data_IF_280712259446
#
_entry.id   IF_280712259446
#
_cell.length_a   1.000
_cell.length_b   1.000
_cell.length_c   1.000
_cell.angle_alpha   90.00
_cell.angle_beta   90.00
_cell.angle_gamma   90.00
#
_symmetry.space_group_name_H-M   'P 1'
#
loop_
_entity.id
_entity.type
_entity.pdbx_description
1 polymer ?
#
# COMPACT_ATOMS: atom_id res chain seq x y z
N UNK A 1 -9.03 9.65 43.36
CA UNK A 1 -8.12 9.17 42.46
C UNK A 1 -6.74 9.44 43.16
N UNK A 2 -5.99 10.94 44.13
CA UNK A 2 -5.02 10.88 44.97
C UNK A 2 -4.41 10.02 45.21
N UNK A 3 -5.44 9.18 46.61
CA UNK A 3 -5.07 8.20 47.57
C UNK A 3 -5.12 6.91 46.76
N UNK A 4 -5.66 6.45 45.60
CA UNK A 4 -5.07 5.15 44.75
C UNK A 4 -3.66 5.56 44.03
N UNK A 5 -3.33 7.00 43.80
CA UNK A 5 -1.92 7.00 43.34
C UNK A 5 -1.35 7.00 44.33
N UNK A 6 -0.95 7.24 45.75
CA UNK A 6 -0.22 6.52 46.94
C UNK A 6 0.27 5.67 47.40
N UNK A 7 -1.48 4.59 47.41
CA UNK A 7 -1.20 3.81 47.12
C UNK A 7 -0.33 2.44 46.38
N UNK A 8 -0.25 2.71 44.62
CA UNK A 8 0.59 2.86 43.91
C UNK A 8 1.77 2.80 43.96
N UNK A 9 2.43 3.98 44.18
CA UNK A 9 3.75 4.42 44.14
C UNK A 9 4.10 3.83 45.45
N UNK A 10 3.45 3.66 46.78
CA UNK A 10 3.77 2.96 47.87
C UNK A 10 4.28 1.26 47.63
N UNK A 11 3.01 0.87 46.83
CA UNK A 11 3.50 -0.77 46.62
C UNK A 11 4.78 -1.08 45.81
N UNK A 12 5.05 -0.03 44.66
CA UNK A 12 6.04 -0.29 43.89
C UNK A 12 7.44 0.53 44.64
N UNK A 13 7.44 1.12 45.33
CA UNK A 13 8.94 1.49 46.02
C UNK A 13 9.13 0.12 47.31
N UNK A 14 8.14 -0.36 47.48
CA UNK A 14 8.20 -1.56 48.55
C UNK A 14 8.34 -3.11 47.56
N UNK A 15 8.77 -2.84 46.29
CA UNK A 15 9.22 -4.26 45.73
C UNK A 15 8.14 -4.72 45.03
N UNK A 16 7.14 -4.27 44.97
CA UNK A 16 5.87 -4.97 44.00
C UNK A 16 6.27 -4.47 42.67
N UNK A 17 6.60 -6.02 41.78
CA UNK A 17 6.42 -5.99 40.56
C UNK A 17 5.95 -5.62 39.69
N UNK A 18 5.42 -4.74 38.54
CA UNK A 18 4.77 -4.57 37.83
C UNK A 18 4.18 -5.84 36.61
N UNK A 19 5.54 -7.04 36.84
CA UNK A 19 5.15 -7.58 35.59
C UNK A 19 4.44 -8.98 36.53
N UNK A 20 4.30 -9.01 38.00
CA UNK A 20 3.95 -10.44 37.99
C UNK A 20 2.18 -10.60 38.14
N UNK A 21 1.45 -9.30 38.02
CA UNK A 21 -0.26 -9.60 37.60
C UNK A 21 -0.85 -10.55 36.54
N UNK A 22 -1.33 -11.59 37.00
CA UNK A 22 -1.69 -12.90 36.35
C UNK A 22 -3.22 -13.13 36.17
N UNK A 23 -4.22 -11.79 36.23
CA UNK A 23 -5.67 -12.10 36.31
C UNK A 23 -6.37 -10.31 35.59
N UNK A 24 -6.78 -10.50 34.61
CA UNK A 24 -6.65 -11.19 33.80
C UNK A 24 -6.18 -10.18 32.49
N UNK A 25 -5.58 -9.19 32.80
CA UNK A 25 -4.02 -8.63 32.08
C UNK A 25 -3.30 -7.74 32.80
N UNK A 26 -1.95 -8.04 32.45
CA UNK A 26 -1.29 -6.90 33.34
C UNK A 26 -1.58 -5.51 33.42
N UNK A 27 -0.51 -4.84 34.52
CA UNK A 27 -1.04 -3.43 35.58
C UNK A 27 -0.67 -2.59 34.03
N UNK A 28 0.34 -2.31 33.24
CA UNK A 28 0.82 -2.08 32.39
C UNK A 28 -0.70 -1.36 31.35
N UNK A 29 -1.03 -2.84 30.96
CA UNK A 29 -2.44 -2.04 29.94
C UNK A 29 -3.47 -1.91 30.28
N UNK A 30 -3.74 -1.51 31.54
CA UNK A 30 -4.57 -1.05 32.46
C UNK A 30 -4.48 0.20 32.35
N UNK A 31 -3.70 0.96 32.87
CA UNK A 31 -2.89 2.05 32.64
C UNK A 31 -2.90 2.40 31.04
N UNK A 32 -2.58 1.97 30.33
CA UNK A 32 -2.44 2.36 28.89
C UNK A 32 -3.57 2.64 28.73
N UNK A 33 -4.93 1.32 28.57
CA UNK A 33 -6.37 1.51 28.67
C UNK A 33 -7.19 2.83 28.80
N UNK A 34 -6.56 3.34 30.31
CA UNK A 34 -7.06 4.00 31.05
C UNK A 34 -6.97 5.45 30.29
N UNK A 35 -5.64 5.61 29.70
CA UNK A 35 -5.31 6.86 29.11
C UNK A 35 -4.58 7.63 30.28
N UNK A 36 -3.97 6.69 31.71
CA UNK A 36 -3.32 7.60 32.64
C UNK A 36 -1.79 7.48 31.97
N UNK A 37 -1.42 8.63 31.49
CA UNK A 37 -0.04 8.90 31.39
C UNK A 37 1.19 8.67 32.29
N UNK A 38 0.66 9.18 33.62
CA UNK A 38 1.28 9.29 34.58
C UNK A 38 1.47 7.89 35.15
N UNK A 39 0.71 6.89 35.43
CA UNK A 39 0.99 5.52 35.74
C UNK A 39 1.52 5.08 34.62
N UNK A 40 1.50 5.12 33.17
CA UNK A 40 2.31 4.76 32.75
C UNK A 40 3.94 4.75 33.06
N UNK A 41 4.18 6.42 32.93
CA UNK A 41 5.52 6.89 33.12
C UNK A 41 5.49 6.14 34.25
N UNK A 42 4.82 6.01 35.54
CA UNK A 42 5.44 5.64 36.95
C UNK A 42 6.20 3.68 36.75
N UNK A 43 5.00 2.98 35.41
CA UNK A 43 5.32 1.92 35.62
C UNK A 43 6.67 1.65 34.68
N UNK A 44 6.60 2.33 33.74
CA UNK A 44 8.26 2.10 32.80
C UNK A 44 8.82 2.21 34.14
N UNK A 45 9.08 3.85 34.67
CA UNK A 45 10.34 3.70 35.44
C UNK A 45 10.53 2.46 36.52
N UNK A 46 9.71 1.77 37.08
CA UNK A 46 10.00 0.60 38.23
C UNK A 46 10.16 -0.86 36.94
N UNK A 47 10.41 -0.39 35.80
CA UNK A 47 10.69 -1.86 35.15
C UNK A 47 9.79 -2.54 33.94
N UNK A 48 8.19 -2.02 34.53
CA UNK A 48 7.03 -2.59 33.58
C UNK A 48 8.23 -2.81 31.87
N UNK A 49 7.48 -3.80 31.88
CA UNK A 49 8.00 -4.95 30.41
C UNK A 49 7.01 -4.06 29.51
N UNK A 50 7.38 -3.83 28.33
CA UNK A 50 6.31 -3.01 26.97
C UNK A 50 6.23 -4.38 25.65
N UNK A 51 7.15 -5.57 25.83
CA UNK A 51 6.53 -6.43 25.07
C UNK A 51 6.12 -7.63 25.09
N UNK A 52 4.85 -7.04 26.49
CA UNK A 52 4.32 -7.99 27.07
C UNK A 52 2.81 -8.49 25.64
N UNK A 53 2.68 -9.34 25.66
CA UNK A 53 1.00 -9.86 24.83
C UNK A 53 0.03 -10.26 25.66
N UNK A 54 -0.99 -9.91 24.69
CA UNK A 54 -2.18 -10.08 25.83
C UNK A 54 -2.27 -11.78 24.83
N UNK A 55 -3.64 -12.13 25.97
CA UNK A 55 -3.52 -13.67 25.37
C UNK A 55 -4.14 -14.03 24.29
N UNK A 56 -3.63 -14.94 23.43
CA UNK A 56 -4.10 -14.84 22.31
C UNK A 56 -5.69 -14.72 21.98
N UNK A 57 -6.52 -15.21 22.40
CA UNK A 57 -8.41 -14.73 22.75
C UNK A 57 -8.07 -13.40 22.46
N UNK A 58 -7.67 -12.24 23.06
CA UNK A 58 -7.77 -11.53 23.01
C UNK A 58 -6.63 -10.49 22.05
N UNK A 59 -5.95 -11.39 20.78
CA UNK A 59 -5.45 -11.36 19.68
C UNK A 59 -3.62 -10.60 20.05
N UNK A 60 -3.45 -11.40 20.96
CA UNK A 60 -2.00 -11.14 21.61
C UNK A 60 -1.83 -9.84 21.61
N UNK A 61 -2.21 -8.51 21.42
CA UNK A 61 -2.11 -7.55 21.24
C UNK A 61 -0.87 -6.86 22.12
N UNK A 62 0.18 -5.88 21.69
CA UNK A 62 1.06 -5.28 22.80
C UNK A 62 0.65 -4.11 23.34
N UNK A 63 0.65 -3.41 24.59
CA UNK A 63 0.63 -1.81 24.87
C UNK A 63 0.98 -0.48 24.10
N UNK A 64 1.50 -0.88 23.13
CA UNK A 64 1.76 -0.20 22.05
C UNK A 64 0.44 -0.32 21.06
N UNK A 65 0.25 -1.31 20.79
CA UNK A 65 -1.17 -1.29 19.76
C UNK A 65 -2.53 -0.86 20.75
N UNK A 66 -2.38 -0.49 21.70
CA UNK A 66 -3.64 -0.36 22.71
C UNK A 66 -3.26 1.22 22.71
N UNK A 67 -2.18 1.55 22.85
CA UNK A 67 -1.92 2.89 22.70
C UNK A 67 -2.25 3.92 21.42
N UNK A 68 -1.50 3.38 20.56
CA UNK A 68 -2.01 3.79 19.21
C UNK A 68 -3.53 3.35 18.37
N UNK A 69 -4.14 2.75 19.92
CA UNK A 69 -5.57 2.51 19.84
C UNK A 69 -6.70 4.25 20.37
N UNK A 70 -5.85 4.91 21.58
CA UNK A 70 -6.08 5.46 22.33
C UNK A 70 -6.45 6.63 21.51
N UNK A 71 -7.69 7.76 21.28
CA UNK A 71 -8.01 8.95 21.21
C UNK A 71 -7.02 9.83 21.89
N UNK A 72 -6.63 11.12 21.45
CA UNK A 72 -6.42 12.53 21.95
C UNK A 72 -5.44 12.59 22.25
N UNK A 73 -4.44 13.46 23.03
CA UNK A 73 -3.01 13.68 23.26
C UNK A 73 -2.70 12.45 24.52
N UNK A 74 -3.70 12.22 25.50
CA UNK A 74 -3.09 11.00 25.92
C UNK A 74 -2.52 9.79 24.83
N UNK A 75 -3.16 9.14 23.95
CA UNK A 75 -2.56 8.39 23.33
C UNK A 75 -0.87 8.58 22.55
N UNK A 76 -1.20 10.00 22.58
CA UNK A 76 0.50 10.57 21.67
C UNK A 76 0.82 10.44 22.73
N UNK A 77 1.02 10.88 24.17
CA UNK A 77 2.19 10.65 24.81
C UNK A 77 2.26 9.54 25.60
N UNK A 78 1.52 8.27 25.38
CA UNK A 78 1.68 7.27 25.84
C UNK A 78 2.57 6.32 24.86
N UNK A 79 1.90 6.65 23.59
CA UNK A 79 2.53 6.00 22.35
C UNK A 79 4.24 6.62 22.56
N UNK A 80 4.52 7.60 22.64
CA UNK A 80 6.31 8.29 22.85
C UNK A 80 6.45 7.66 24.17
N UNK A 81 5.81 7.39 25.21
CA UNK A 81 6.90 6.57 26.37
C UNK A 81 7.05 5.68 26.16
N UNK A 82 6.21 4.51 25.59
CA UNK A 82 6.24 3.23 25.13
C UNK A 82 7.54 3.34 24.38
N UNK A 83 7.40 4.13 23.05
CA UNK A 83 8.17 3.92 21.89
C UNK A 83 9.76 3.94 22.81
N UNK A 84 9.74 4.99 23.98
CA UNK A 84 11.21 4.98 24.20
C UNK A 84 11.61 3.93 25.19
N UNK A 85 10.55 3.20 25.54
CA UNK A 85 10.94 1.64 26.20
C UNK A 85 10.55 0.67 25.58
N UNK A 86 10.33 0.50 24.19
CA UNK A 86 9.68 -0.67 23.60
C UNK A 86 11.07 -0.95 22.73
N UNK A 87 10.99 -2.53 22.87
CA UNK A 87 12.21 -3.55 22.13
C UNK A 87 11.57 -3.62 20.70
N UNK A 88 10.41 -3.30 20.18
CA UNK A 88 10.17 -3.74 18.75
C UNK A 88 8.70 -2.93 18.62
N UNK A 89 8.95 -2.12 17.70
CA UNK A 89 7.96 -1.23 17.16
C UNK A 89 6.73 -2.09 16.46
N UNK A 90 7.55 -3.23 15.37
CA UNK A 90 6.66 -3.60 14.42
C UNK A 90 6.10 -5.00 15.34
N UNK A 91 6.15 -5.25 16.59
CA UNK A 91 5.31 -6.37 16.50
C UNK A 91 3.94 -6.62 16.30
N UNK A 92 3.58 -7.71 15.59
CA UNK A 92 2.34 -8.13 14.94
C UNK A 92 1.52 -8.70 15.73
N UNK A 93 0.68 -8.45 15.98
CA UNK A 93 -0.99 -9.60 16.88
C UNK A 93 -1.48 -10.58 16.30
N UNK A 94 -1.37 -11.66 16.97
CA UNK A 94 -2.21 -12.79 16.69
C UNK A 94 -3.71 -12.59 15.94
N UNK A 95 -4.03 -11.53 15.47
CA UNK A 95 -5.61 -11.26 14.94
C UNK A 95 -5.30 -11.64 13.42
N UNK A 96 -4.85 -12.60 13.30
CA UNK A 96 -4.66 -12.93 11.69
C UNK A 96 -6.01 -13.61 11.27
N UNK A 97 -7.03 -14.41 12.28
CA UNK A 97 -7.91 -14.89 11.93
C UNK A 97 -9.36 -13.72 11.87
N UNK A 98 -9.07 -12.77 12.42
CA UNK A 98 -10.36 -11.72 12.65
C UNK A 98 -10.57 -11.17 11.34
N UNK A 99 -11.43 -11.07 10.94
CA UNK A 99 -11.98 -10.06 9.98
C UNK A 99 -12.02 -8.85 10.58
N UNK A 100 -11.59 -7.74 10.31
CA UNK A 100 -11.36 -6.42 10.65
C UNK A 100 -13.11 -5.78 9.98
N UNK A 101 -13.20 -5.88 10.53
CA UNK A 101 -15.19 -4.79 11.07
C UNK A 101 -16.04 -5.54 11.70
N UNK A 102 -17.19 -4.67 12.65
CA UNK A 102 -18.03 -5.21 13.04
C UNK A 102 -18.92 -6.02 12.15
N UNK A 103 -19.18 -7.64 12.60
CA UNK A 103 -20.17 -8.28 11.94
C UNK A 103 -21.11 -8.28 10.65
N UNK A 104 -20.18 -8.84 9.63
CA UNK A 104 -20.88 -9.81 9.24
C UNK A 104 -20.35 -10.52 7.99
N UNK A 105 -20.24 -11.80 7.69
CA UNK A 105 -19.67 -12.49 6.72
C UNK A 105 -20.82 -12.14 5.27
N UNK A 106 -20.41 -11.39 4.24
CA UNK A 106 -20.47 -11.79 3.32
C UNK A 106 -19.35 -10.93 2.72
N UNK A 107 -18.26 -11.64 2.27
CA UNK A 107 -17.65 -11.24 0.72
C UNK A 107 -18.15 -10.82 -0.42
N UNK A 108 -18.33 -9.63 0.00
CA UNK A 108 -19.33 -8.92 -1.68
C UNK A 108 -18.66 -9.04 -2.50
N UNK A 109 -19.00 -10.11 -3.39
CA UNK A 109 -18.66 -10.05 -4.50
C UNK A 109 -18.06 -8.81 -5.30
N UNK A 110 -17.05 -8.32 -5.70
CA UNK A 110 -16.30 -7.15 -5.96
C UNK A 110 -16.62 -7.16 -7.51
N UNK A 111 -17.09 -5.92 -8.22
CA UNK A 111 -17.54 -6.15 -9.32
C UNK A 111 -15.92 -5.98 -10.50
N UNK A 112 -15.12 -5.93 -10.05
CA UNK A 112 -13.51 -5.84 -10.40
C UNK A 112 -13.20 -7.71 -10.70
N UNK A 113 -13.41 -7.84 -11.97
CA UNK A 113 -12.73 -9.19 -12.80
C UNK A 113 -11.12 -9.05 -12.14
N UNK A 114 -11.21 -10.56 -11.39
CA UNK A 114 -10.02 -10.58 -10.78
C UNK A 114 -9.37 -11.81 -11.70
N UNK A 115 -8.56 -11.92 -12.75
CA UNK A 115 -7.87 -13.00 -13.65
C UNK A 115 -6.16 -13.16 -12.94
N UNK A 116 -6.00 -14.40 -12.87
CA UNK A 116 -4.95 -14.63 -12.19
C UNK A 116 -3.52 -14.11 -12.88
N UNK A 117 -3.66 -12.38 -12.81
CA UNK A 117 -2.47 -11.69 -13.43
C UNK A 117 -1.16 -11.14 -12.32
N UNK A 118 -0.26 -11.67 -12.83
CA UNK A 118 0.95 -11.75 -11.89
C UNK A 118 1.19 -9.69 -11.49
N UNK A 119 1.78 -9.63 -10.14
CA UNK A 119 1.97 -8.59 -10.41
C UNK A 119 3.33 -7.40 -10.37
N UNK A 120 3.63 -6.76 -10.15
CA UNK A 120 4.59 -5.99 -10.80
C UNK A 120 6.08 -6.85 -10.66
N UNK A 121 6.72 -6.80 -11.64
CA UNK A 121 7.52 -7.45 -11.48
C UNK A 121 9.06 -7.09 -10.20
N UNK A 122 9.25 -8.63 -9.94
CA UNK A 122 10.40 -8.51 -8.46
C UNK A 122 11.51 -8.10 -8.60
N UNK A 123 11.96 -6.91 -9.78
CA UNK A 123 12.73 -5.80 -10.21
C UNK A 123 12.16 -4.44 -9.84
N UNK A 124 11.10 -4.23 -9.69
CA UNK A 124 10.47 -3.34 -9.05
C UNK A 124 10.23 -2.70 -7.40
N UNK A 125 10.40 -3.85 -6.76
CA UNK A 125 10.33 -3.81 -5.37
C UNK A 125 11.50 -4.34 -4.64
N UNK A 126 11.63 -4.49 -3.48
CA UNK A 126 12.95 -5.00 -3.18
C UNK A 126 12.89 -6.59 -2.71
N UNK A 127 13.62 -6.86 -2.89
CA UNK A 127 13.44 -8.53 -2.71
C UNK A 127 13.46 -9.55 -1.20
N UNK A 128 13.40 -8.63 -0.49
CA UNK A 128 13.12 -9.39 0.88
C UNK A 128 12.37 -9.69 1.24
N UNK A 129 11.36 -10.28 0.41
CA UNK A 129 9.81 -10.21 0.86
C UNK A 129 10.54 -12.11 0.00
N UNK A 130 10.00 -12.92 1.32
CA UNK A 130 9.42 -14.38 0.34
C UNK A 130 7.91 -13.72 0.64
N UNK A 131 7.11 -14.68 -0.24
CA UNK A 131 5.43 -14.38 0.03
C UNK A 131 4.91 -14.10 1.16
N UNK A 132 4.09 -13.06 1.34
CA UNK A 132 4.12 -11.93 2.51
C UNK A 132 3.47 -13.43 3.48
N UNK A 133 4.44 -13.97 4.19
CA UNK A 133 3.19 -14.84 5.16
C UNK A 133 2.45 -13.37 6.13
N UNK A 134 1.50 -14.34 6.36
CA UNK A 134 0.10 -13.47 6.58
C UNK A 134 0.56 -12.82 8.10
N UNK A 135 0.28 -11.97 8.11
CA UNK A 135 1.10 -11.16 9.55
C UNK A 135 -0.22 -10.44 10.02
N UNK A 136 -0.33 -10.00 11.61
CA UNK A 136 -1.09 -9.65 11.98
C UNK A 136 -1.13 -7.97 12.24
N UNK A 137 -1.75 -7.23 12.75
CA UNK A 137 -1.65 -6.01 12.76
C UNK A 137 -0.78 -5.40 13.83
N UNK A 138 -0.06 -4.50 13.07
CA UNK A 138 0.81 -3.37 14.24
C UNK A 138 0.30 -2.41 14.39
N UNK A 139 0.90 -1.83 15.41
CA UNK A 139 0.66 -0.24 16.47
C UNK A 139 0.38 0.53 15.07
N UNK A 140 0.99 0.56 14.25
CA UNK A 140 1.20 1.67 12.70
C UNK A 140 -0.24 0.97 12.21
N UNK A 141 -0.52 -0.28 11.73
CA UNK A 141 -1.75 -0.47 11.51
C UNK A 141 -3.15 -0.15 11.63
N UNK A 142 -2.90 -0.11 13.27
CA UNK A 142 -3.88 0.36 14.12
C UNK A 142 -4.37 2.23 14.10
N UNK A 143 -2.67 2.82 14.48
CA UNK A 143 -3.02 4.04 13.99
C UNK A 143 -3.43 4.86 12.70
N UNK A 144 -3.13 3.79 11.60
CA UNK A 144 -3.46 4.65 10.09
C UNK A 144 -5.05 4.09 10.25
N UNK A 145 -5.53 3.68 11.16
CA UNK A 145 -7.30 3.12 11.27
C UNK A 145 -8.21 4.38 11.71
N UNK A 146 -7.42 5.42 12.64
CA UNK A 146 -8.06 6.37 13.52
C UNK A 146 -8.37 7.77 13.27
N UNK A 147 -8.81 8.47 13.19
CA UNK A 147 -9.23 10.01 12.91
C UNK A 147 -8.00 10.49 14.07
N UNK A 148 -7.70 11.66 13.98
CA UNK A 148 -6.72 12.40 15.20
C UNK A 148 -5.61 11.60 15.18
N UNK A 149 -4.95 10.43 14.81
CA UNK A 149 -4.15 10.02 15.44
C UNK A 149 -2.86 10.16 14.24
N UNK A 150 -2.97 11.13 13.24
CA UNK A 150 -1.40 11.88 12.78
C UNK A 150 -0.66 12.07 13.17
N UNK A 151 -0.45 12.15 14.72
CA UNK A 151 0.62 12.68 15.16
C UNK A 151 1.32 11.06 15.90
N UNK A 152 0.37 10.23 16.22
CA UNK A 152 0.92 8.70 16.78
C UNK A 152 1.60 8.26 15.25
N UNK A 153 1.11 8.10 14.13
CA UNK A 153 1.68 7.58 13.21
C UNK A 153 2.98 8.33 12.44
N UNK A 154 2.93 9.40 13.23
CA UNK A 154 4.30 10.34 12.65
C UNK A 154 5.34 9.81 13.89
N UNK A 155 4.93 9.74 15.23
CA UNK A 155 5.58 9.29 15.68
C UNK A 155 6.68 7.46 15.42
N UNK A 156 5.16 6.98 15.38
CA UNK A 156 5.41 5.40 15.19
C UNK A 156 6.81 5.57 14.03
N UNK A 157 6.54 6.40 12.55
CA UNK A 157 7.30 6.15 11.65
C UNK A 157 8.92 6.70 11.73
N UNK A 158 8.81 7.67 12.40
CA UNK A 158 10.49 8.07 12.67
C UNK A 158 11.20 7.56 13.86
N UNK A 159 10.38 6.33 14.86
CA UNK A 159 11.01 5.59 15.72
C UNK A 159 10.91 4.24 14.68
N UNK A 160 11.28 4.38 13.70
CA UNK A 160 11.33 3.19 12.41
C UNK A 160 10.55 2.16 12.24
N UNK A 161 8.72 2.38 12.54
CA UNK A 161 8.44 1.35 11.98
C UNK A 161 8.21 1.35 10.60
N UNK A 162 7.77 -0.44 10.20
CA UNK A 162 8.24 -0.49 9.00
C UNK A 162 6.71 -0.54 8.25
N UNK A 163 6.16 0.40 7.33
CA UNK A 163 4.95 0.74 6.72
C UNK A 163 4.62 -0.66 5.82
N UNK A 164 5.37 -1.07 5.03
CA UNK A 164 5.41 -2.11 4.43
C UNK A 164 5.02 -3.50 4.81
N UNK A 165 4.64 -3.57 6.26
CA UNK A 165 4.81 -4.99 6.75
C UNK A 165 3.16 -5.54 6.36
N UNK A 166 3.27 -6.71 6.32
CA UNK A 166 1.67 -7.72 5.39
C UNK A 166 0.91 -7.34 6.43
N UNK A 167 -0.51 -7.33 6.78
CA UNK A 167 -2.05 -7.10 7.07
C UNK A 167 -2.22 -8.96 6.95
N UNK A 168 -3.01 -9.39 7.80
CA UNK A 168 -3.81 -10.94 7.19
C UNK A 168 -4.82 -10.43 6.14
N UNK A 169 -5.60 -11.62 5.71
CA UNK A 169 -6.44 -11.21 4.60
C UNK A 169 -6.83 -10.77 3.88
N UNK A 170 -5.31 -10.20 3.02
CA UNK A 170 -5.36 -9.57 1.76
C UNK A 170 -6.09 -8.18 1.97
N UNK A 171 -5.61 -7.22 3.47
CA UNK A 171 -5.67 -6.01 3.40
C UNK A 171 -4.08 -5.56 3.07
N UNK A 172 -3.44 -6.43 2.61
CA UNK A 172 -1.70 -5.85 2.35
C UNK A 172 -1.01 -4.86 2.98
N UNK A 173 -1.12 -3.50 2.87
CA UNK A 173 -0.31 -2.80 3.64
C UNK A 173 -0.80 -1.61 4.80
N UNK A 174 -0.01 -0.44 5.36
CA UNK A 174 -0.43 0.42 5.63
C UNK A 174 -1.09 1.43 5.17
N UNK A 175 -0.52 1.11 3.74
CA UNK A 175 -1.12 1.97 2.44
C UNK A 175 -2.74 1.77 2.27
N UNK A 176 -2.42 0.35 2.47
CA UNK A 176 -3.84 -0.12 1.80
C UNK A 176 -4.62 0.08 2.92
N UNK A 177 -4.45 -0.12 3.94
CA UNK A 177 -5.58 0.53 5.52
C UNK A 177 -6.04 1.85 5.32
N UNK A 178 -5.06 2.64 4.10
CA UNK A 178 -5.17 4.51 4.30
C UNK A 178 -6.21 4.19 3.24
N UNK A 179 -6.17 3.30 2.97
CA UNK A 179 -7.57 3.34 1.35
C UNK A 179 -8.80 3.10 1.44
N UNK A 180 -8.90 1.78 2.52
CA UNK A 180 -9.91 0.87 3.07
C UNK A 180 -11.42 2.14 3.05
N UNK A 181 -12.23 1.56 2.26
CA UNK A 181 -13.65 2.22 2.96
C UNK A 181 -14.32 2.32 4.19
N UNK A 182 -13.46 1.24 4.72
CA UNK A 182 -14.54 1.28 5.93
C UNK A 182 -13.98 2.09 7.08
N UNK A 183 -13.26 2.93 6.54
CA UNK A 183 -12.68 3.94 7.27
C UNK A 183 -13.23 5.58 7.18
N UNK A 184 -13.37 5.41 5.71
CA UNK A 184 -14.25 6.67 5.23
C UNK A 184 -15.03 7.82 5.97
N UNK A 185 -15.66 6.97 6.59
CA UNK A 185 -16.53 7.97 7.46
C UNK A 185 -15.98 8.38 8.79
N UNK A 186 -14.69 8.24 8.95
CA UNK A 186 -13.50 8.76 10.55
C UNK A 186 -12.58 9.70 9.85
N UNK A 187 -13.04 10.08 8.23
CA UNK A 187 -11.67 11.22 7.70
C UNK A 187 -11.97 12.17 6.74
N UNK A 188 -11.32 13.15 6.35
CA UNK A 188 -12.07 14.37 5.45
C UNK A 188 -10.80 13.40 4.42
N UNK A 189 -11.34 13.91 3.07
CA UNK A 189 -10.21 13.43 2.12
C UNK A 189 -8.88 13.60 1.63
N UNK A 190 -8.81 15.12 2.18
CA UNK A 190 -7.38 15.63 2.75
C UNK A 190 -6.78 14.94 3.84
N UNK A 191 -7.36 14.85 4.87
CA UNK A 191 -6.51 14.19 5.93
C UNK A 191 -5.90 12.65 5.56
N UNK A 192 -6.95 11.64 4.44
CA UNK A 192 -6.32 10.45 4.12
C UNK A 192 -4.89 11.11 2.97
N UNK A 193 -5.30 12.49 1.62
CA UNK A 193 -4.14 12.40 1.15
C UNK A 193 -2.84 12.29 2.19
N UNK A 194 -2.88 13.44 3.15
CA UNK A 194 -1.82 13.93 4.25
C UNK A 194 -1.13 12.40 4.86
N UNK A 195 -1.77 11.77 5.09
CA UNK A 195 -1.77 10.02 5.83
C UNK A 195 -0.77 9.72 4.58
N UNK A 196 -1.44 9.14 3.24
CA UNK A 196 -0.71 8.67 2.21
C UNK A 196 0.77 9.62 2.76
N UNK A 197 1.16 10.79 1.70
CA UNK A 197 2.36 11.17 1.63
C UNK A 197 3.14 10.80 3.10
N UNK A 198 2.60 11.16 4.34
CA UNK A 198 3.70 10.69 5.24
C UNK A 198 4.04 9.11 5.29
N UNK A 199 3.08 8.10 5.13
CA UNK A 199 3.54 6.87 4.93
C UNK A 199 4.74 6.95 3.64
N UNK A 200 4.43 7.18 2.68
CA UNK A 200 5.13 7.13 1.13
C UNK A 200 6.77 8.13 1.60
N UNK A 201 6.35 9.17 2.69
CA UNK A 201 7.86 9.44 2.75
C UNK A 201 8.86 9.19 3.95
N UNK A 202 8.43 8.42 4.83
CA UNK A 202 8.64 7.34 5.36
C UNK A 202 8.66 5.89 4.59
N UNK A 203 9.21 5.55 3.49
CA UNK A 203 9.13 4.58 2.87
C UNK A 203 8.80 3.46 2.61
N UNK A 204 7.02 3.64 2.34
CA UNK A 204 5.75 3.36 2.14
C UNK A 204 6.12 2.71 1.02
N UNK A 205 6.46 1.29 0.20
CA UNK A 205 6.53 1.14 -1.25
C UNK A 205 4.88 1.30 -1.81
N UNK A 206 4.49 1.99 -2.99
CA UNK A 206 3.00 1.43 -3.27
C UNK A 206 3.66 0.67 -4.32
N UNK A 207 4.80 -0.02 -4.97
CA UNK A 207 5.01 -0.97 -6.01
C UNK A 207 5.20 -2.20 -5.05
N UNK A 208 4.77 -1.98 -3.87
CA UNK A 208 4.91 -3.80 -3.07
C UNK A 208 3.89 -4.48 -3.53
N UNK A 209 3.91 -5.57 -3.84
CA UNK A 209 2.86 -6.43 -4.39
C UNK A 209 1.99 -6.76 -3.13
N UNK A 210 0.42 -6.70 -3.56
CA UNK A 210 -0.95 -7.22 -2.81
C UNK A 210 -1.15 -8.21 -3.52
N UNK A 211 -1.55 -9.10 -2.16
CA UNK A 211 -2.65 -10.15 -3.02
C UNK A 211 -4.07 -9.39 -3.19
N UNK A 212 -5.09 -9.43 -3.81
CA UNK A 212 -6.14 -9.53 -4.01
C UNK A 212 -7.16 -11.35 -4.23
N UNK A 213 -7.84 -11.32 -3.10
CA UNK A 213 -8.76 -12.60 -3.13
C UNK A 213 -10.46 -12.39 -3.60
N UNK A 214 -10.80 -13.16 -4.27
CA UNK A 214 -12.01 -13.16 -5.00
C UNK A 214 -12.78 -14.59 -5.19
N UNK A 215 -13.48 -15.03 -3.55
CA UNK A 215 -13.66 -16.90 -4.19
C UNK A 215 -12.47 -17.44 -4.31
N UNK A 216 -12.21 -18.56 -5.30
CA UNK A 216 -10.95 -19.12 -5.82
C UNK A 216 -10.05 -18.41 -6.68
N UNK A 217 -10.38 -16.63 -6.85
CA UNK A 217 -9.62 -15.84 -7.79
C UNK A 217 -8.63 -15.21 -7.24
N UNK A 218 -7.25 -15.48 -7.73
CA UNK A 218 -6.13 -14.62 -7.01
C UNK A 218 -5.28 -14.00 -8.03
N UNK A 219 -5.25 -12.79 -7.87
CA UNK A 219 -4.64 -11.42 -8.17
C UNK A 219 -3.58 -10.88 -8.28
N UNK A 220 -2.40 -10.63 -8.30
CA UNK A 220 -1.46 -9.73 -7.30
C UNK A 220 -1.67 -8.56 -8.42
N UNK A 221 -1.50 -7.36 -7.02
CA UNK A 221 -1.88 -5.92 -7.61
C UNK A 221 -0.39 -5.17 -6.58
N UNK A 222 -1.22 -3.86 -6.45
CA UNK A 222 -0.52 -3.07 -5.87
C UNK A 222 -1.63 -2.24 -4.75
N UNK A 223 -0.94 -1.39 -3.84
CA UNK A 223 -2.15 -0.46 -3.24
C UNK A 223 -3.31 -0.16 -3.99
N UNK A 224 -2.72 0.05 -5.21
CA UNK A 224 -3.79 1.32 -5.86
C UNK A 224 -4.88 -0.27 -6.39
N UNK A 225 -4.23 -1.30 -6.79
CA UNK A 225 -5.08 -2.31 -7.11
C UNK A 225 -6.44 -2.66 -5.99
N UNK A 226 -5.68 -2.57 -4.71
CA UNK A 226 -6.44 -2.59 -3.82
C UNK A 226 -7.55 -1.35 -3.59
N UNK A 227 -6.93 -0.65 -3.75
CA UNK A 227 -8.23 0.85 -3.20
C UNK A 227 -9.43 0.60 -4.63
N UNK A 228 -8.98 0.34 -5.87
CA UNK A 228 -9.87 -0.05 -6.77
C UNK A 228 -10.64 -1.17 -6.45
N UNK A 229 -9.96 -2.53 -5.70
CA UNK A 229 -10.84 -3.44 -5.55
C UNK A 229 -12.07 -3.25 -4.05
N UNK A 230 -11.40 -2.68 -3.78
CA UNK A 230 -12.50 -2.17 -2.31
C UNK A 230 -13.20 -1.63 -3.10
N UNK A 231 -13.39 -0.44 -3.61
CA UNK A 231 -13.94 0.40 -4.14
C UNK A 231 -15.17 0.11 -5.21
N UNK A 232 -15.00 -0.98 -5.60
CA UNK A 232 -15.75 -1.85 -6.88
C UNK A 232 -16.44 -2.94 -5.83
N UNK A 233 -16.30 -2.84 -4.31
CA UNK A 233 -17.30 -3.67 -3.47
C UNK A 233 -18.46 -3.21 -3.27
N UNK A 234 -18.49 -1.84 -3.23
CA UNK A 234 -19.68 -1.01 -2.97
C UNK A 234 -20.34 -0.88 -4.59
N UNK A 235 -21.40 -1.35 -4.66
CA UNK A 235 -22.22 -1.80 -5.55
C UNK A 235 -22.91 -0.42 -6.08
N UNK A 236 -23.52 0.51 -4.75
CA UNK A 236 -24.39 1.21 -4.64
C UNK A 236 -24.04 3.06 -5.27
N UNK A 237 -22.19 2.57 -4.87
CA UNK A 237 -21.92 3.77 -5.23
C UNK A 237 -20.49 3.99 -6.51
N UNK A 238 -20.21 2.79 -7.08
CA UNK A 238 -19.48 1.84 -7.88
C UNK A 238 -20.55 2.20 -9.14
N UNK A 239 -21.30 1.70 -9.34
CA UNK A 239 -22.07 0.89 -10.43
C UNK A 239 -23.46 1.97 -10.66
N UNK A 240 -23.96 3.19 -9.71
CA UNK A 240 -25.13 3.63 -9.99
C UNK A 240 -24.79 5.27 -11.13
N UNK A 241 -25.41 5.39 -12.12
CA UNK A 241 -25.23 6.28 -12.99
C UNK A 241 -25.16 7.73 -11.86
N UNK A 242 -24.40 8.33 -11.96
CA UNK A 242 -24.12 9.76 -11.22
C UNK A 242 -25.14 10.47 -11.12
N UNK A 243 -26.60 11.02 -11.82
CA UNK A 243 -27.53 11.78 -11.85
C UNK A 243 -28.16 10.84 -10.76
N UNK A 244 -28.10 9.36 -10.38
CA UNK A 244 -29.22 8.79 -9.59
C UNK A 244 -28.45 8.50 -8.33
N UNK A 245 -27.44 9.30 -8.18
CA UNK A 245 -26.77 8.92 -6.56
C UNK A 245 -27.31 10.25 -5.72
N UNK A 246 -28.15 10.27 -4.52
CA UNK A 246 -27.88 11.76 -3.53
C UNK A 246 -27.21 12.35 -3.32
N UNK A 247 -26.78 13.43 -3.06
CA UNK A 247 -25.73 14.83 -2.45
C UNK A 247 -24.93 14.04 -1.96
N UNK A 248 -25.19 13.70 -0.82
CA UNK A 248 -24.10 13.29 0.26
C UNK A 248 -23.67 11.58 -0.50
N UNK A 249 -23.83 10.78 -1.70
CA UNK A 249 -23.42 9.91 -2.11
C UNK A 249 -22.52 9.71 -3.28
N UNK A 250 -22.81 11.06 -4.33
CA UNK A 250 -21.93 12.20 -4.92
C UNK A 250 -20.74 12.65 -4.38
N UNK A 251 -20.96 13.24 -3.39
CA UNK A 251 -19.77 13.74 -2.39
C UNK A 251 -19.04 12.34 -2.43
N UNK A 252 -19.41 11.32 -1.83
CA UNK A 252 -18.43 10.12 -1.38
C UNK A 252 -17.86 9.74 -2.93
N UNK A 253 -18.33 9.45 -3.59
CA UNK A 253 -18.09 9.14 -5.29
C UNK A 253 -16.80 9.90 -5.57
N UNK A 254 -17.34 10.91 -5.41
CA UNK A 254 -16.02 12.38 -5.66
C UNK A 254 -15.04 12.07 -5.26
N UNK A 255 -14.77 11.83 -3.82
CA UNK A 255 -13.73 11.97 -2.84
C UNK A 255 -13.18 10.58 -3.02
N UNK A 256 -13.58 9.31 -3.03
CA UNK A 256 -13.41 8.34 -3.64
C UNK A 256 -12.52 8.28 -4.88
N UNK A 257 -12.70 8.93 -5.41
CA UNK A 257 -12.36 9.01 -7.16
C UNK A 257 -11.08 10.15 -7.06
N UNK A 258 -11.40 10.95 -6.38
CA UNK A 258 -9.51 11.69 -6.07
C UNK A 258 -8.51 10.86 -4.96
N UNK A 259 -8.94 9.89 -4.41
CA UNK A 259 -8.45 9.07 -3.47
C UNK A 259 -7.39 8.30 -4.36
N UNK A 260 -8.39 7.23 -5.54
CA UNK A 260 -7.77 6.50 -6.65
C UNK A 260 -7.41 7.43 -7.70
N UNK A 261 -7.36 8.46 -7.74
CA UNK A 261 -6.47 9.36 -8.62
C UNK A 261 -4.95 10.06 -8.35
N UNK A 262 -5.07 10.02 -7.30
CA UNK A 262 -3.63 10.29 -6.11
C UNK A 262 -3.15 9.26 -6.29
N UNK A 263 -3.73 8.50 -5.65
CA UNK A 263 -2.50 7.14 -5.68
C UNK A 263 -1.99 6.71 -6.92
N UNK A 264 -3.10 7.00 -7.86
CA UNK A 264 -2.41 6.23 -9.23
C UNK A 264 -1.93 7.16 -9.84
N UNK A 265 -1.54 8.79 -9.39
CA UNK A 265 -0.16 9.74 -9.47
C UNK A 265 1.11 9.30 -8.77
N UNK A 266 0.80 8.69 -7.27
CA UNK A 266 2.32 8.25 -6.72
C UNK A 266 2.71 6.63 -7.16
N UNK A 267 2.03 5.97 -7.47
CA UNK A 267 2.58 4.67 -8.28
C UNK A 267 3.45 5.14 -9.93
N UNK A 268 2.40 5.79 -10.73
CA UNK A 268 3.12 6.58 -11.80
C UNK A 268 4.55 7.35 -11.39
N UNK A 269 4.45 8.28 -9.95
CA UNK A 269 5.91 8.81 -10.09
C UNK A 269 6.93 7.57 -9.61
N UNK A 270 6.21 6.54 -8.81
CA UNK A 270 7.57 5.47 -8.35
C UNK A 270 7.75 4.58 -9.31
N UNK A 271 7.03 4.13 -10.40
CA UNK A 271 7.54 3.77 -11.26
C UNK A 271 8.57 4.49 -12.48
N UNK A 272 8.08 5.49 -12.59
CA UNK A 272 8.99 6.46 -13.52
C UNK A 272 10.78 6.83 -12.77
N UNK A 273 10.40 6.52 -11.79
CA UNK A 273 11.90 6.82 -10.82
C UNK A 273 12.51 5.13 -10.69
N UNK A 274 11.59 4.18 -10.86
CA UNK A 274 12.68 3.05 -10.78
C UNK A 274 12.86 2.80 -12.62
N UNK A 275 12.04 3.36 -13.52
CA UNK A 275 12.62 3.03 -14.71
C UNK A 275 13.61 3.86 -15.23
N UNK A 276 14.09 4.88 -14.68
CA UNK A 276 15.10 6.03 -14.72
C UNK A 276 16.14 5.34 -14.41
N UNK A 277 16.23 4.42 -13.39
CA UNK A 277 17.47 3.63 -12.90
C UNK A 277 18.23 2.43 -14.36
N UNK A 278 17.47 2.44 -14.58
CA UNK A 278 17.57 1.44 -15.88
C UNK A 278 17.96 2.25 -17.57
N UNK A 279 18.91 1.28 -18.62
CA UNK A 279 18.93 1.61 -19.94
C UNK A 279 17.74 1.90 -20.77
N UNK A 280 17.37 3.53 -20.86
CA UNK A 280 16.29 4.20 -22.04
C UNK A 280 16.52 3.13 -23.09
N UNK A 281 17.32 2.79 -23.83
CA UNK A 281 16.64 2.47 -25.48
C UNK A 281 16.47 0.49 -24.99
N UNK A 282 17.46 0.15 -24.38
CA UNK A 282 16.95 -1.19 -24.09
C UNK A 282 15.61 -1.13 -23.40
N UNK A 283 15.13 -0.54 -22.43
CA UNK A 283 13.79 -0.06 -21.64
C UNK A 283 12.52 -0.58 -22.90
N UNK A 284 13.15 0.71 -23.60
CA UNK A 284 11.80 1.03 -24.99
C UNK A 284 12.38 -0.32 -25.34
N UNK A 285 13.00 -1.01 -26.15
CA UNK A 285 12.87 -1.81 -27.05
C UNK A 285 12.06 -3.15 -26.55
N UNK A 286 12.40 -3.12 -24.80
CA UNK A 286 11.55 -4.77 -24.58
C UNK A 286 10.39 -3.99 -24.23
N UNK A 287 10.09 -3.20 -24.22
CA UNK A 287 8.29 -2.17 -24.03
C UNK A 287 7.80 -2.37 -25.75
N UNK A 288 8.31 -2.43 -26.62
CA UNK A 288 8.04 -2.41 -27.93
C UNK A 288 7.75 -3.54 -28.59
N UNK A 289 9.04 -5.07 -28.18
CA UNK A 289 8.64 -5.76 -28.28
C UNK A 289 7.90 -6.88 -27.84
N UNK A 290 7.31 -6.30 -26.24
CA UNK A 290 6.29 -7.22 -26.06
C UNK A 290 4.74 -6.63 -26.37
N UNK A 291 4.94 -5.32 -26.60
CA UNK A 291 3.56 -4.74 -26.66
C UNK A 291 3.15 -4.54 -28.11
N UNK A 292 4.10 -5.07 -29.04
CA UNK A 292 3.95 -4.87 -30.95
C UNK A 292 2.71 -6.33 -30.87
N UNK A 293 1.53 -5.93 -31.50
CA UNK A 293 0.66 -7.21 -31.46
C UNK A 293 1.37 -8.05 -32.79
N UNK A 294 1.43 -9.16 -32.57
CA UNK A 294 1.77 -10.35 -32.99
C UNK A 294 0.61 -10.56 -34.13
N UNK A 295 0.56 -10.18 -35.27
CA UNK A 295 -0.28 -10.83 -35.95
C UNK A 295 0.03 -12.19 -35.70
N UNK A 296 -1.31 -12.74 -35.59
CA UNK A 296 -1.43 -14.48 -35.51
C UNK A 296 -0.37 -15.30 -36.16
N UNK A 297 1.19 -15.50 -35.89
CA UNK A 297 1.63 -17.06 -36.41
C UNK A 297 0.66 -18.07 -36.41
N UNK A 298 -0.19 -18.04 -37.60
CA UNK A 298 -0.48 -19.92 -38.36
C UNK A 298 0.65 -20.67 -37.78
N UNK A 299 0.14 -21.02 -37.15
CA UNK A 299 0.82 -22.78 -37.21
C UNK A 299 1.70 -22.84 -38.19
N UNK A 300 2.89 -23.00 -37.96
CA UNK A 300 3.96 -23.96 -38.38
C UNK A 300 4.30 -25.39 -38.10
N UNK A 301 4.48 -26.15 -38.49
CA UNK A 301 4.66 -27.69 -38.69
C UNK A 301 6.24 -28.05 -37.83
N UNK A 302 6.38 -28.49 -37.55
CA UNK A 302 8.00 -29.27 -36.58
C UNK A 302 8.99 -29.57 -38.07
N UNK A 303 9.69 -29.07 -38.37
CA UNK A 303 10.87 -29.29 -39.22
C UNK A 303 12.08 -28.36 -38.98
N UNK A 304 12.44 -29.14 -38.26
CA UNK A 304 14.56 -28.78 -38.14
C UNK A 304 15.45 -28.08 -37.85
N UNK A 305 15.65 -27.84 -36.87
CA UNK A 305 16.76 -26.92 -36.29
C UNK A 305 17.93 -26.35 -37.65
N UNK A 306 17.76 -25.13 -37.57
CA UNK A 306 19.04 -23.97 -37.87
C UNK A 306 19.85 -23.27 -37.02
N UNK A 307 20.80 -23.40 -37.06
CA UNK A 307 21.77 -22.89 -35.55
C UNK A 307 22.09 -21.47 -36.11
N UNK A 308 21.06 -20.48 -35.88
CA UNK A 308 21.81 -18.98 -36.07
C UNK A 308 21.54 -18.40 -34.67
N UNK A 309 22.86 -18.12 -34.40
CA UNK A 309 22.71 -17.43 -32.88
C UNK A 309 21.65 -16.58 -32.40
N UNK A 310 21.03 -16.50 -31.55
CA UNK A 310 20.47 -15.79 -30.82
C UNK A 310 21.09 -15.32 -29.96
N UNK A 311 21.66 -14.01 -30.08
CA UNK A 311 21.72 -13.06 -28.79
C UNK A 311 20.57 -13.11 -28.35
N UNK A 312 20.97 -13.48 -26.97
CA UNK A 312 19.70 -13.87 -25.85
C UNK A 312 19.24 -11.91 -25.94
N UNK A 313 18.42 -11.35 -26.50
CA UNK A 313 18.39 -9.74 -26.18
C UNK A 313 17.95 -9.96 -24.67
N UNK A 314 18.62 -9.21 -23.90
CA UNK A 314 18.43 -8.93 -23.11
C UNK A 314 17.53 -7.73 -22.29
N UNK A 315 15.91 -8.95 -22.19
CA UNK A 315 14.98 -7.94 -21.43
C UNK A 315 14.96 -7.53 -20.63
N UNK A 316 14.10 -5.99 -20.18
CA UNK A 316 13.81 -5.62 -19.32
C UNK A 316 12.84 -5.80 -18.65
N UNK A 317 12.01 -6.70 -17.64
CA UNK A 317 11.07 -7.03 -17.04
C UNK A 317 10.32 -5.49 -16.88
N UNK A 318 9.58 -5.01 -17.22
CA UNK A 318 8.38 -3.85 -16.81
C UNK A 318 7.23 -3.89 -16.27
N UNK A 319 6.65 -3.33 -15.87
CA UNK A 319 5.32 -2.50 -14.84
C UNK A 319 4.05 -2.63 -15.78
N UNK A 320 3.66 -3.29 -16.29
CA UNK A 320 2.23 -3.25 -16.98
C UNK A 320 0.98 -2.82 -15.99
N UNK A 321 0.81 -1.07 -16.09
CA UNK A 321 -0.31 -0.86 -15.80
C UNK A 321 -1.18 0.31 -16.20
N UNK A 322 -2.07 1.40 -15.80
CA UNK A 322 -2.56 1.96 -16.60
C UNK A 322 -2.10 3.47 -15.91
N UNK A 323 -1.59 4.37 -17.05
CA UNK A 323 -0.46 5.43 -16.64
C UNK A 323 -1.48 6.49 -16.34
N UNK A 324 -2.57 6.59 -16.43
CA UNK A 324 -3.50 7.75 -15.57
C UNK A 324 -4.05 7.25 -14.16
N UNK A 325 -4.59 5.58 -14.13
CA UNK A 325 -5.29 5.40 -13.20
C UNK A 325 -4.71 4.53 -12.40
N UNK A 326 -3.75 4.48 -12.45
CA UNK A 326 -2.86 3.08 -11.99
C UNK A 326 -2.84 2.02 -11.68
N UNK A 327 -4.02 1.37 -12.29
CA UNK A 327 -4.67 0.21 -11.98
C UNK A 327 -3.76 -0.29 -13.07
N UNK A 328 -3.61 -2.15 -12.89
CA UNK A 328 -2.71 -3.09 -13.27
C UNK A 328 -3.60 -4.45 -13.36
N UNK A 329 -4.44 -4.33 -12.62
CA UNK A 329 -5.54 -5.58 -12.18
C UNK A 329 -7.37 -5.32 -12.79
N UNK A 330 -7.62 -6.71 -13.54
CA UNK A 330 -8.92 -6.10 -13.76
C UNK A 330 -9.12 -5.26 -14.89
N UNK A 331 -7.96 -4.80 -15.92
CA UNK A 331 -8.00 -3.91 -16.76
C UNK A 331 -7.44 -4.53 -18.20
N UNK A 332 -8.08 -4.47 -19.40
CA UNK A 332 -7.35 -4.30 -20.37
C UNK A 332 -6.45 -3.31 -20.93
N UNK A 333 -5.10 -2.91 -21.12
CA UNK A 333 -4.30 -2.20 -21.10
C UNK A 333 -3.73 -1.93 -22.43
N UNK A 334 -4.17 -1.06 -23.42
CA UNK A 334 -3.86 -0.56 -24.52
C UNK A 334 -2.49 0.39 -24.53
N UNK A 335 -1.27 -0.03 -25.36
CA UNK A 335 0.01 1.02 -25.72
C UNK A 335 -0.65 2.23 -26.62
N UNK A 336 0.45 3.00 -26.52
CA UNK A 336 0.08 4.29 -27.61
C UNK A 336 1.26 3.83 -28.49
N UNK A 337 0.30 3.16 -29.67
CA UNK A 337 1.04 3.28 -31.18
C UNK A 337 2.61 3.92 -31.42
N UNK A 338 2.51 5.23 -30.93
CA UNK A 338 3.81 5.63 -31.44
C UNK A 338 4.76 5.58 -30.58
N UNK A 339 4.57 5.63 -29.35
CA UNK A 339 5.75 5.61 -28.55
C UNK A 339 5.82 4.15 -27.27
N UNK A 340 4.64 3.43 -27.37
CA UNK A 340 5.08 1.95 -26.72
C UNK A 340 5.71 2.27 -25.25
N UNK A 341 5.70 3.35 -24.93
CA UNK A 341 6.07 3.87 -23.44
C UNK A 341 4.79 3.89 -22.53
N UNK A 342 3.49 4.22 -22.81
CA UNK A 342 2.37 4.62 -22.01
C UNK A 342 1.04 3.52 -22.71
N UNK A 343 1.03 3.04 -21.81
CA UNK A 343 -0.45 2.12 -21.52
C UNK A 343 -1.65 2.98 -20.98
N UNK A 344 -2.53 2.51 -21.43
CA UNK A 344 -3.89 2.91 -21.29
C UNK A 344 -5.16 1.81 -20.83
N UNK A 345 -6.07 2.04 -19.43
CA UNK A 345 -7.40 1.12 -19.48
C UNK A 345 -8.42 1.37 -20.80
N UNK A 346 -8.97 2.67 -20.86
CA UNK A 346 -9.90 3.20 -20.88
C UNK A 346 -9.55 4.15 -22.34
N UNK A 347 -10.90 4.38 -22.92
CA UNK A 347 -10.94 5.88 -23.44
C UNK A 347 -10.87 7.48 -22.79
N UNK A 348 -11.15 7.15 -21.66
CA UNK A 348 -11.14 8.39 -20.15
C UNK A 348 -9.61 8.38 -20.22
N UNK A 349 -9.23 7.29 -19.73
CA UNK A 349 -7.58 7.52 -19.35
C UNK A 349 -6.76 7.96 -20.32
N UNK A 350 -7.25 7.42 -21.53
CA UNK A 350 -6.51 7.74 -22.72
C UNK A 350 -6.31 9.39 -22.96
N UNK A 351 -7.80 9.78 -22.99
CA UNK A 351 -7.61 11.08 -23.12
C UNK A 351 -7.02 12.51 -22.19
N UNK A 352 -7.80 11.66 -20.90
CA UNK A 352 -6.36 12.06 -19.64
C UNK A 352 -5.39 12.44 -19.70
N UNK A 353 -4.76 11.37 -20.30
CA UNK A 353 -3.33 11.17 -19.89
C UNK A 353 -2.71 11.94 -21.22
N UNK A 354 -3.52 12.09 -22.50
CA UNK A 354 -3.25 13.23 -23.26
C UNK A 354 -2.81 14.29 -23.01
N UNK A 355 -3.71 14.62 -22.15
CA UNK A 355 -3.82 16.12 -21.51
C UNK A 355 -3.26 16.87 -20.50
N UNK A 356 -2.85 15.75 -19.69
CA UNK A 356 -1.89 16.05 -18.38
C UNK A 356 -0.33 16.01 -18.57
N UNK A 357 0.08 14.83 -19.28
CA UNK A 357 1.22 14.38 -19.62
C UNK A 357 1.83 14.17 -21.02
N UNK A 358 1.24 12.70 -21.23
CA UNK A 358 1.89 12.16 -22.01
C UNK A 358 2.05 12.83 -23.33
N UNK A 359 1.50 14.20 -24.06
CA UNK A 359 1.36 14.65 -25.04
C UNK A 359 2.44 15.53 -25.62
N UNK A 360 3.50 15.92 -24.11
CA UNK A 360 4.30 16.24 -24.24
C UNK A 360 5.94 15.40 -24.11
N UNK A 361 5.46 14.06 -23.76
CA UNK A 361 6.81 13.50 -23.44
C UNK A 361 6.74 11.99 -24.33
N UNK A 362 5.49 11.91 -25.68
CA UNK A 362 5.05 11.08 -26.34
C UNK A 362 6.57 11.15 -27.49
N UNK A 363 7.15 12.39 -27.93
CA UNK A 363 7.92 12.62 -29.27
C UNK A 363 9.38 12.10 -29.00
N UNK A 364 9.36 12.51 -27.18
CA UNK A 364 10.12 12.07 -26.45
C UNK A 364 11.14 10.41 -26.42
N UNK A 365 9.50 9.92 -26.29
CA UNK A 365 9.50 7.99 -25.70
C UNK A 365 9.91 7.76 -26.87
N UNK A 366 9.16 8.37 -28.06
CA UNK A 366 9.26 7.71 -29.55
C UNK A 366 10.89 7.78 -30.12
N UNK A 367 11.51 8.83 -29.90
CA UNK A 367 13.11 9.26 -30.14
C UNK A 367 13.62 8.45 -29.57
N UNK A 368 13.45 7.85 -28.41
CA UNK A 368 14.80 6.82 -27.89
C UNK A 368 14.92 6.06 -28.91
N UNK A 369 13.78 5.12 -29.45
CA UNK A 369 13.96 4.09 -30.53
C UNK A 369 14.75 4.45 -32.12
N UNK A 370 14.92 5.81 -32.28
CA UNK A 370 16.01 5.60 -33.07
C UNK A 370 17.24 5.24 -33.15
N UNK A 371 17.83 4.67 -33.58
CA UNK A 371 19.22 3.90 -33.58
C UNK A 371 19.92 5.72 -34.01
N UNK A 372 20.95 5.62 -33.43
CA UNK A 372 22.14 7.03 -33.39
C UNK A 372 22.96 6.98 -34.86
N UNK A 373 23.02 6.05 -35.73
CA UNK A 373 23.59 5.72 -36.92
C UNK A 373 23.22 6.30 -38.14
N UNK A 374 21.55 7.14 -37.94
CA UNK A 374 21.34 7.94 -39.22
C UNK A 374 21.71 9.56 -39.12
N UNK A 375 22.52 9.41 -37.70
CA UNK A 375 22.33 11.46 -37.81
C UNK A 375 23.57 11.68 -38.57
N UNK A 376 24.50 10.59 -38.96
CA UNK A 376 25.82 11.13 -39.26
C UNK A 376 26.35 11.01 -41.08
N UNK A 377 25.11 10.79 -42.00
CA UNK A 377 25.02 10.65 -43.33
C UNK A 377 24.43 11.39 -44.19
N UNK A 378 24.25 12.62 -43.74
CA UNK A 378 23.42 13.58 -44.63
C UNK A 378 24.36 14.98 -44.80
N UNK A 379 25.38 15.52 -43.90
CA UNK A 379 26.06 16.52 -43.93
C UNK A 379 27.45 16.78 -44.45
N UNK A 380 27.89 16.21 -46.15
CA UNK A 380 28.73 16.31 -46.44
C UNK A 380 28.80 15.91 -48.17
N UNK A 381 27.47 16.78 -48.53
CA UNK A 381 28.21 17.03 -50.07
C UNK A 381 27.63 18.08 -51.11
N UNK A 382 28.38 19.37 -51.03
CA UNK A 382 28.09 20.17 -52.31
C UNK A 382 29.43 21.29 -52.28
N UNK A 383 30.36 21.03 -53.16
CA UNK A 383 31.31 21.67 -53.64
C UNK A 383 30.95 22.90 -54.39
#
# INVERSE_FOLDING_TARGET
QRNRWRTIQLLLRRGADPNLCRVPMQVLFLAVRAGDVDGVKLMLEHGARTDIRLPPKLGALTPLHIAAALPGEEGVRITELLLHAVTDVDAQAADQDHVYGPDKPDLLFSSMKLSNEPGPPSTYYSPHAALPQEGGRTALHVACEREGNSKVVKELLSQGADPNLPLTKGLGSALCVACDLNYEHRRSTDSKLALIDRLISHGADILKPVILTQGDKVAVGTAVDYGYFSFFQDRKIAHCPFHALMPAEREMLLARKRLLEYLGSHLRRAVFAKESQWDATLLYLSKKAELTPSHRVRKRSPGLPTDQGAQEQEHIPFFKFCYQCGRSVGVRLAPCTRCYGILTCSKYCKTRAWAEFHRKDCSDMAAIGVPTEEVSMQGGESQ
#
